data_IF_166515367867
#
_entry.id   IF_166515367867
#
_cell.length_a   1.000
_cell.length_b   1.000
_cell.length_c   1.000
_cell.angle_alpha   90.00
_cell.angle_beta   90.00
_cell.angle_gamma   90.00
#
_symmetry.space_group_name_H-M   'P 1'
#
loop_
_entity.id
_entity.type
_entity.pdbx_description
1 polymer ?
#
# COMPACT_ATOMS: atom_id res chain seq x y z
N UNK A 1 21.06 -2.68 -5.57
CA UNK A 1 20.88 -1.28 -6.22
C UNK A 1 20.17 -1.35 -7.47
N UNK A 2 19.60 -0.58 -7.52
CA UNK A 2 18.07 -0.91 -8.45
C UNK A 2 19.66 -0.02 -9.84
N UNK A 3 19.18 -0.58 -11.39
CA UNK A 3 19.88 -0.45 -12.72
C UNK A 3 20.08 0.93 -12.85
N UNK A 4 19.04 2.04 -12.24
CA UNK A 4 18.74 3.31 -12.83
C UNK A 4 20.22 4.03 -11.49
N UNK A 5 20.02 3.61 -10.60
CA UNK A 5 21.18 4.37 -9.42
C UNK A 5 22.37 4.13 -9.95
N UNK A 6 22.83 3.14 -10.15
CA UNK A 6 24.01 2.14 -10.81
C UNK A 6 24.31 3.41 -12.51
N UNK A 7 23.35 3.61 -13.32
CA UNK A 7 23.40 4.06 -14.60
C UNK A 7 23.97 5.43 -13.59
N UNK A 8 22.91 6.53 -12.81
CA UNK A 8 23.35 7.20 -12.85
C UNK A 8 24.98 7.97 -11.79
N UNK A 9 25.04 6.90 -11.06
CA UNK A 9 26.73 6.88 -10.64
C UNK A 9 28.17 6.84 -11.59
N UNK A 10 27.72 6.01 -12.72
CA UNK A 10 28.74 5.74 -14.01
C UNK A 10 28.27 7.11 -14.74
N UNK A 11 27.27 7.60 -15.46
CA UNK A 11 27.16 8.99 -15.79
C UNK A 11 27.79 10.04 -14.67
N UNK A 12 27.95 10.23 -13.54
CA UNK A 12 28.54 10.92 -13.06
C UNK A 12 29.82 11.24 -12.91
N UNK A 13 30.36 9.57 -12.53
CA UNK A 13 31.98 9.48 -12.57
C UNK A 13 32.01 10.00 -14.47
N UNK A 14 31.63 9.81 -15.47
CA UNK A 14 32.09 9.56 -16.57
C UNK A 14 32.08 10.94 -16.80
N UNK A 15 30.97 12.26 -16.29
CA UNK A 15 31.37 13.54 -16.25
C UNK A 15 32.59 14.52 -15.93
N UNK A 16 33.02 13.33 -14.26
CA UNK A 16 33.97 13.73 -13.55
C UNK A 16 35.28 13.58 -14.35
N UNK A 17 35.46 12.44 -14.97
CA UNK A 17 37.05 11.89 -15.52
C UNK A 17 36.87 12.84 -16.86
N UNK A 18 35.92 13.25 -17.51
CA UNK A 18 35.53 14.06 -18.75
C UNK A 18 36.56 14.98 -18.06
N UNK A 19 35.39 16.14 -17.44
CA UNK A 19 36.28 16.78 -16.67
C UNK A 19 37.74 16.68 -16.15
N UNK A 20 38.03 16.50 -16.16
CA UNK A 20 39.72 16.05 -15.02
C UNK A 20 40.74 16.06 -16.25
N UNK A 21 40.18 15.29 -17.50
CA UNK A 21 41.22 14.70 -18.64
C UNK A 21 40.96 16.60 -19.64
N UNK A 22 40.34 17.28 -19.49
CA UNK A 22 39.62 18.16 -20.56
C UNK A 22 40.06 19.23 -19.29
N UNK A 23 41.24 19.55 -18.46
CA UNK A 23 40.76 20.40 -17.16
C UNK A 23 41.19 22.07 -17.59
N UNK A 24 41.92 22.30 -18.44
CA UNK A 24 42.45 23.18 -19.27
C UNK A 24 41.22 24.43 -20.01
N UNK A 25 40.44 23.71 -20.22
CA UNK A 25 39.36 23.55 -21.24
C UNK A 25 38.31 24.70 -20.63
N UNK A 26 38.09 23.60 -19.00
CA UNK A 26 37.41 24.48 -18.02
C UNK A 26 38.23 25.51 -17.14
N UNK A 27 39.13 25.55 -17.03
CA UNK A 27 39.77 26.61 -16.44
C UNK A 27 39.85 27.94 -17.44
N UNK A 28 40.09 27.65 -18.57
CA UNK A 28 40.54 28.67 -19.00
C UNK A 28 39.42 29.84 -18.95
N UNK A 29 40.04 31.77 -18.98
CA UNK A 29 39.33 32.58 -18.60
C UNK A 29 38.45 32.97 -19.88
N UNK A 30 37.18 33.35 -19.57
CA UNK A 30 36.43 33.42 -20.82
C UNK A 30 35.75 35.25 -19.97
N UNK A 31 35.45 36.07 -20.83
CA UNK A 31 34.54 37.04 -20.51
C UNK A 31 33.24 36.69 -20.38
N UNK A 32 32.76 36.69 -19.38
CA UNK A 32 31.25 36.14 -18.76
C UNK A 32 30.37 38.18 -18.76
N UNK A 33 29.05 37.88 -19.24
CA UNK A 33 28.24 39.10 -19.49
C UNK A 33 26.97 38.87 -18.32
N UNK A 34 26.94 39.47 -16.91
CA UNK A 34 25.44 38.89 -16.36
C UNK A 34 24.23 40.26 -16.83
N UNK A 35 24.54 40.64 -18.57
CA UNK A 35 23.78 41.56 -18.86
C UNK A 35 23.98 43.00 -18.69
N UNK A 36 24.42 43.37 -17.35
CA UNK A 36 25.16 45.01 -17.35
C UNK A 36 26.88 44.68 -16.33
N UNK A 37 26.84 44.18 -16.55
CA UNK A 37 28.65 43.65 -16.26
C UNK A 37 28.97 42.67 -16.76
N UNK A 38 30.72 43.04 -16.74
CA UNK A 38 31.57 41.84 -17.76
C UNK A 38 32.23 41.63 -16.84
N UNK A 39 32.55 40.35 -16.24
CA UNK A 39 33.49 39.66 -15.82
C UNK A 39 34.58 38.52 -15.90
N UNK A 40 35.83 38.44 -15.83
CA UNK A 40 36.81 37.36 -16.72
C UNK A 40 36.46 36.34 -15.38
N UNK A 41 36.09 35.17 -15.65
CA UNK A 41 36.21 33.88 -14.85
C UNK A 41 36.14 32.66 -15.71
N UNK A 42 36.63 31.79 -15.45
CA UNK A 42 36.21 30.24 -16.23
C UNK A 42 34.91 29.60 -16.61
N UNK A 43 34.43 29.85 -17.38
CA UNK A 43 32.96 29.46 -17.68
C UNK A 43 32.56 28.17 -17.44
N UNK A 44 33.75 27.18 -17.98
CA UNK A 44 33.42 25.65 -17.60
C UNK A 44 33.31 25.59 -16.11
N UNK A 45 34.30 26.10 -15.41
CA UNK A 45 33.88 25.74 -13.75
C UNK A 45 32.84 26.25 -13.37
N UNK A 46 32.32 27.58 -13.85
CA UNK A 46 30.97 28.22 -13.27
C UNK A 46 30.22 26.80 -13.54
N UNK A 47 29.80 26.83 -14.69
CA UNK A 47 28.87 25.70 -14.90
C UNK A 47 29.13 24.54 -14.56
N UNK A 48 30.45 23.97 -14.23
CA UNK A 48 30.55 22.58 -13.70
C UNK A 48 30.11 22.75 -12.14
N UNK A 49 30.29 23.73 -11.42
CA UNK A 49 30.02 23.77 -9.98
C UNK A 49 28.35 24.04 -9.95
N UNK A 50 27.82 24.50 -10.85
CA UNK A 50 26.47 25.00 -10.74
C UNK A 50 25.38 23.92 -11.07
N UNK A 51 26.01 22.96 -12.38
CA UNK A 51 25.83 21.65 -12.75
C UNK A 51 25.52 20.64 -11.44
N UNK A 52 26.65 20.21 -10.77
CA UNK A 52 27.13 19.53 -9.74
C UNK A 52 26.33 20.33 -8.50
N UNK A 53 25.66 21.53 -8.17
CA UNK A 53 25.05 21.93 -6.90
C UNK A 53 23.58 21.62 -7.41
N UNK A 54 22.90 21.66 -8.16
CA UNK A 54 21.84 21.27 -9.04
C UNK A 54 21.58 19.93 -9.10
N UNK A 55 22.31 19.09 -9.24
CA UNK A 55 21.97 17.70 -9.28
C UNK A 55 22.59 17.12 -7.67
N UNK A 56 23.16 17.71 -6.98
CA UNK A 56 23.20 17.26 -5.46
C UNK A 56 22.30 17.41 -4.86
N UNK A 57 21.24 18.71 -4.93
CA UNK A 57 20.18 18.93 -4.73
C UNK A 57 18.99 18.15 -5.17
N UNK A 58 18.95 17.73 -6.53
CA UNK A 58 18.13 16.49 -7.18
C UNK A 58 18.46 15.44 -6.11
N UNK A 59 19.92 14.98 -6.36
CA UNK A 59 19.95 13.66 -5.66
C UNK A 59 19.22 13.71 -4.25
N UNK A 60 20.00 14.45 -2.72
CA UNK A 60 19.14 14.74 -1.74
C UNK A 60 17.65 14.58 -1.63
N UNK A 61 17.17 15.51 -2.91
CA UNK A 61 15.96 15.37 -3.14
C UNK A 61 14.79 13.89 -3.07
N UNK A 62 15.69 13.24 -4.29
CA UNK A 62 15.26 11.86 -4.41
C UNK A 62 15.30 11.04 -3.26
N UNK A 63 16.79 11.10 -2.69
CA UNK A 63 16.97 10.64 -1.43
C UNK A 63 15.56 10.36 -0.36
N UNK A 64 15.52 11.51 -0.44
CA UNK A 64 14.12 11.95 0.78
C UNK A 64 13.12 11.49 0.11
N UNK A 65 12.76 11.64 -1.12
CA UNK A 65 11.30 10.71 -1.56
C UNK A 65 11.45 9.41 -1.35
N UNK A 66 12.49 8.55 -1.93
CA UNK A 66 12.48 7.10 -1.31
C UNK A 66 12.24 6.76 0.06
N UNK A 67 12.83 7.63 0.66
CA UNK A 67 12.48 6.97 2.46
C UNK A 67 11.29 7.19 3.11
N UNK A 68 10.31 8.31 2.30
CA UNK A 68 8.97 8.48 2.14
C UNK A 68 8.18 7.20 1.74
N UNK A 69 8.33 6.86 0.74
CA UNK A 69 7.91 5.54 0.13
C UNK A 69 7.66 4.34 1.27
N UNK A 70 9.08 4.43 1.62
CA UNK A 70 9.03 2.90 2.68
C UNK A 70 8.32 3.01 3.80
N UNK A 71 8.56 4.01 4.34
CA UNK A 71 7.53 4.42 5.48
C UNK A 71 5.75 4.30 5.25
N UNK A 72 5.64 5.15 4.38
CA UNK A 72 4.26 4.95 3.37
C UNK A 72 3.64 3.42 3.50
N UNK A 73 4.49 2.76 2.61
CA UNK A 73 4.21 1.44 2.87
C UNK A 73 4.13 0.61 3.83
N UNK A 74 5.06 0.91 4.81
CA UNK A 74 4.59 -0.24 6.05
C UNK A 74 3.35 1.02 7.09
N UNK A 75 3.25 1.94 6.79
CA UNK A 75 1.59 2.12 7.14
C UNK A 75 0.30 1.56 6.83
N UNK A 76 0.52 1.92 5.40
CA UNK A 76 -0.58 1.17 4.70
C UNK A 76 -0.68 -0.53 5.37
N UNK A 77 0.64 -1.04 5.06
CA UNK A 77 0.52 -2.65 5.62
C UNK A 77 -0.51 -2.21 6.85
N UNK A 78 0.21 -1.81 8.32
CA UNK A 78 -0.66 -1.81 9.38
C UNK A 78 -2.19 -1.45 9.13
N UNK A 79 -2.90 -0.34 8.30
CA UNK A 79 -3.78 -0.40 8.20
C UNK A 79 -4.45 -0.99 7.83
N UNK A 80 -4.11 -2.08 6.36
CA UNK A 80 -4.68 -3.22 5.82
C UNK A 80 -4.81 -4.46 6.90
N UNK A 81 -3.80 -4.87 7.57
CA UNK A 81 -4.13 -5.77 8.83
C UNK A 81 -5.26 -5.45 9.75
N UNK A 82 -5.31 -4.21 9.91
CA UNK A 82 -6.42 -3.91 11.26
C UNK A 82 -7.79 -3.96 10.56
N UNK A 83 -8.02 -3.25 8.89
CA UNK A 83 -9.02 -3.77 8.32
C UNK A 83 -9.69 -5.48 8.27
N UNK A 84 -8.25 -5.97 8.25
CA UNK A 84 -8.70 -7.84 7.74
C UNK A 84 -8.84 -8.22 9.24
N UNK A 85 -8.82 -7.46 10.44
CA UNK A 85 -8.76 -8.09 11.74
C UNK A 85 -10.40 -7.70 12.22
N UNK A 86 -10.50 -6.71 11.69
CA UNK A 86 -11.91 -6.18 12.10
C UNK A 86 -13.06 -6.69 10.84
N UNK A 87 -13.00 -7.17 9.75
CA UNK A 87 -13.29 -7.72 8.92
C UNK A 87 -13.52 -9.21 9.17
N UNK A 88 -12.48 -10.12 9.53
CA UNK A 88 -12.38 -11.28 9.95
C UNK A 88 -13.29 -11.55 11.48
N UNK A 89 -13.35 -10.18 12.31
CA UNK A 89 -14.22 -10.26 13.47
C UNK A 89 -15.46 -10.21 13.06
N UNK A 90 -16.18 -9.14 12.43
CA UNK A 90 -17.24 -9.19 11.58
C UNK A 90 -17.73 -10.55 10.75
N UNK A 91 -17.31 -10.89 10.28
CA UNK A 91 -17.16 -12.24 9.55
C UNK A 91 -17.80 -13.50 11.19
N UNK A 92 -17.08 -13.42 11.53
CA UNK A 92 -16.64 -14.12 13.10
C UNK A 92 -17.98 -14.09 13.67
N UNK A 93 -18.42 -12.89 13.80
CA UNK A 93 -19.78 -12.55 14.44
C UNK A 93 -20.98 -12.78 13.65
N UNK A 94 -21.01 -12.78 12.49
CA UNK A 94 -21.94 -13.10 11.19
C UNK A 94 -22.22 -14.32 11.50
N UNK A 95 -21.05 -15.02 11.45
CA UNK A 95 -21.19 -16.77 11.52
C UNK A 95 -21.96 -17.46 13.02
N UNK A 96 -21.78 -16.66 14.13
CA UNK A 96 -22.04 -17.05 15.38
C UNK A 96 -23.52 -17.04 15.15
N UNK A 97 -24.05 -15.35 15.16
CA UNK A 97 -25.47 -14.90 14.92
C UNK A 97 -26.48 -15.92 13.50
N UNK A 98 -25.92 -16.60 12.57
CA UNK A 98 -26.36 -17.32 11.45
C UNK A 98 -26.67 -18.99 12.39
N UNK A 99 -25.29 -19.08 12.88
CA UNK A 99 -26.01 -20.10 13.66
C UNK A 99 -26.45 -20.13 15.22
N UNK A 100 -27.01 -19.17 15.59
CA UNK A 100 -27.94 -18.63 16.62
C UNK A 100 -29.38 -19.09 16.03
N UNK A 101 -28.95 -18.04 14.50
CA UNK A 101 -30.79 -18.52 13.96
C UNK A 101 -30.88 -20.22 13.56
N UNK A 102 -30.05 -20.47 12.94
CA UNK A 102 -30.30 -21.53 12.56
C UNK A 102 -30.58 -23.01 13.59
N UNK A 103 -29.96 -23.03 14.84
CA UNK A 103 -30.49 -23.53 15.92
C UNK A 103 -31.84 -23.13 15.92
N UNK A 104 -31.92 -21.83 16.42
CA UNK A 104 -33.54 -21.48 16.75
C UNK A 104 -34.28 -22.07 15.93
N UNK A 105 -34.59 -21.62 14.28
CA UNK A 105 -34.89 -22.65 13.33
C UNK A 105 -35.26 -24.22 13.28
N UNK A 106 -34.35 -24.47 13.57
CA UNK A 106 -34.25 -25.68 14.18
C UNK A 106 -34.80 -26.83 15.49
N UNK A 107 -35.05 -25.90 16.71
CA UNK A 107 -35.85 -26.33 17.76
C UNK A 107 -37.18 -25.87 17.18
N UNK A 108 -37.35 -24.93 16.59
CA UNK A 108 -39.10 -24.62 16.11
C UNK A 108 -39.52 -25.92 15.33
N UNK A 109 -38.71 -26.14 14.32
CA UNK A 109 -39.12 -26.87 13.80
C UNK A 109 -39.71 -28.35 14.42
N UNK A 110 -38.50 -28.84 15.34
CA UNK A 110 -38.86 -29.98 16.06
C UNK A 110 -40.13 -30.01 17.11
N UNK A 111 -40.36 -28.76 17.36
CA UNK A 111 -41.43 -28.33 18.13
C UNK A 111 -42.34 -28.56 17.51
N UNK A 112 -42.73 -27.91 16.01
CA UNK A 112 -44.14 -28.10 15.17
C UNK A 112 -44.41 -29.65 14.63
N UNK A 113 -43.09 -30.09 14.96
CA UNK A 113 -43.10 -31.63 14.58
C UNK A 113 -43.50 -32.69 15.74
N UNK A 114 -43.25 -31.96 17.07
CA UNK A 114 -43.93 -32.81 18.35
C UNK A 114 -45.11 -32.51 19.14
N UNK A 115 -45.89 -31.46 18.06
CA UNK A 115 -46.73 -30.80 17.84
C UNK A 115 -48.19 -31.56 17.00
N UNK A 116 -47.53 -31.89 16.15
CA UNK A 116 -48.33 -32.08 15.00
C UNK A 116 -48.13 -34.10 14.92
N UNK A 117 -47.12 -34.69 15.68
CA UNK A 117 -47.33 -35.73 16.06
C UNK A 117 -48.46 -35.81 17.31
N UNK A 118 -48.17 -35.17 17.97
CA UNK A 118 -49.68 -35.05 19.60
C UNK A 118 -50.76 -35.21 18.76
N UNK A 119 -50.86 -34.05 17.56
CA UNK A 119 -52.26 -33.80 17.29
C UNK A 119 -52.92 -35.30 16.36
N UNK A 120 -51.61 -35.69 15.72
CA UNK A 120 -52.30 -37.07 15.02
C UNK A 120 -52.47 -38.06 16.00
N UNK A 121 -51.60 -38.00 16.64
CA UNK A 121 -51.85 -39.56 17.77
C UNK A 121 -53.73 -39.42 18.49
N UNK A 122 -53.71 -37.94 19.07
CA UNK A 122 -55.23 -37.43 19.49
C UNK A 122 -56.56 -37.66 18.71
N UNK A 123 -56.16 -37.65 17.27
CA UNK A 123 -57.07 -37.65 16.09
C UNK A 123 -57.31 -39.47 15.88
N UNK A 124 -56.11 -39.66 15.96
CA UNK A 124 -56.01 -41.54 16.15
C UNK A 124 -57.01 -42.00 17.50
N UNK A 125 -56.56 -41.53 18.64
CA UNK A 125 -57.39 -42.07 19.54
C UNK A 125 -58.59 -42.02 19.44
N UNK A 126 -59.26 -40.85 18.95
CA UNK A 126 -60.90 -40.36 18.90
C UNK A 126 -61.44 -41.08 17.68
N UNK A 127 -60.66 -41.61 16.54
CA UNK A 127 -61.23 -42.53 16.12
C UNK A 127 -61.07 -44.06 16.60
N UNK A 128 -60.49 -44.54 17.39
CA UNK A 128 -60.46 -45.59 17.59
C UNK A 128 -61.57 -45.81 18.66
N UNK A 129 -61.79 -44.74 19.43
CA UNK A 129 -62.84 -44.66 20.66
C UNK A 129 -64.49 -44.75 19.70
N UNK A 130 -64.42 -43.66 18.33
CA UNK A 130 -65.92 -43.82 17.96
C UNK A 130 -65.97 -45.43 17.48
N UNK A 131 -65.02 -45.70 17.08
CA UNK A 131 -65.00 -47.27 16.53
C UNK A 131 -65.16 -48.07 17.22
N UNK A 132 -65.31 -48.06 18.44
CA UNK A 132 -65.23 -49.36 19.94
C UNK A 132 -66.47 -49.35 20.37
N UNK A 133 -67.65 -48.83 19.63
CA UNK A 133 -68.94 -48.61 20.03
C UNK A 133 -69.61 -49.64 18.59
#
# INVERSE_FOLDING_TARGET
MKLRTVLVFLMLAAVSVFALINWAAFTAPTALSLGFYEFQAPLGLVMLVLTGAVSGVLLVYILMQQAGVIMEARRYAKELTAHRELADKAEASRFTELRAFLETELRRIEAQNVAGTRELGARIDQLQQVTRY
#
